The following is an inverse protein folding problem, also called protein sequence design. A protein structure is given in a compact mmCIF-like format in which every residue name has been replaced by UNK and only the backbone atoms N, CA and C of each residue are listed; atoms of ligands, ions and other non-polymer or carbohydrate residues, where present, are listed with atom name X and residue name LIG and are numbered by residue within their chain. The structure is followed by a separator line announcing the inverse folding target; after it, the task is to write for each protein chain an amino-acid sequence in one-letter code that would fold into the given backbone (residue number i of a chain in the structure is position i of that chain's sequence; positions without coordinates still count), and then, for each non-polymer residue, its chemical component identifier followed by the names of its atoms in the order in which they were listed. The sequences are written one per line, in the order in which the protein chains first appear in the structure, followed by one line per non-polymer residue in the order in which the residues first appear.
data_IF_793388144031
#
_entry.id   IF_793388144031
#
_cell.length_a   1.000
_cell.length_b   1.000
_cell.length_c   1.000
_cell.angle_alpha   90.00
_cell.angle_beta   90.00
_cell.angle_gamma   90.00
#
_symmetry.space_group_name_H-M   'P 1'
#
loop_
_entity.id
_entity.type
_entity.pdbx_description
1 polymer ?
#
# COMPACT_ATOMS: atom_id res chain seq x y z
N UNK A 1 -11.20 27.37 4.88
CA UNK A 1 -10.22 26.66 5.21
C UNK A 1 -9.91 26.26 6.33
N UNK A 2 -10.85 26.56 7.50
CA UNK A 2 -10.51 25.79 8.95
C UNK A 2 -10.65 24.05 8.77
N UNK A 3 -11.82 23.61 8.07
CA UNK A 3 -12.47 22.12 7.59
C UNK A 3 -11.07 21.14 7.39
N UNK A 4 -10.34 21.82 6.39
CA UNK A 4 -9.10 20.39 6.06
C UNK A 4 -7.97 20.58 6.91
N UNK A 5 -7.78 21.71 8.05
CA UNK A 5 -6.78 22.06 9.03
C UNK A 5 -6.76 20.23 9.95
N UNK A 6 -7.88 19.92 10.01
CA UNK A 6 -7.36 18.79 11.56
C UNK A 6 -7.41 17.62 10.23
N UNK A 7 -8.06 17.13 9.05
CA UNK A 7 -7.38 15.91 8.92
C UNK A 7 -5.71 16.46 8.20
N UNK A 8 -4.97 17.35 8.06
CA UNK A 8 -3.81 17.72 7.87
C UNK A 8 -3.00 17.76 9.33
N UNK A 9 -3.68 17.98 10.02
CA UNK A 9 -3.09 17.94 11.51
C UNK A 9 -2.80 16.69 11.99
N UNK A 10 -4.22 15.59 11.91
CA UNK A 10 -3.94 13.85 11.99
C UNK A 10 -3.27 13.67 10.84
N UNK A 11 -2.76 13.81 9.65
CA UNK A 11 -1.93 12.88 8.98
C UNK A 11 -0.48 13.56 9.49
N UNK A 12 -0.28 14.62 9.74
CA UNK A 12 0.83 15.02 10.12
C UNK A 12 1.22 14.70 11.24
N UNK A 13 -0.04 14.27 12.35
CA UNK A 13 0.39 13.82 13.53
C UNK A 13 1.18 12.30 13.38
N UNK A 14 0.47 11.67 12.21
CA UNK A 14 0.30 10.10 11.80
C UNK A 14 2.00 10.24 11.33
N UNK A 15 2.26 10.82 10.56
CA UNK A 15 3.59 10.75 9.53
C UNK A 15 4.53 11.07 10.35
N UNK A 16 4.44 12.24 11.53
CA UNK A 16 5.39 12.29 12.90
C UNK A 16 5.65 10.90 13.54
N UNK A 17 4.61 10.17 13.71
CA UNK A 17 4.70 8.70 14.91
C UNK A 17 5.14 7.79 13.69
N UNK A 18 4.73 7.81 12.44
CA UNK A 18 5.81 6.82 11.62
C UNK A 18 6.74 7.28 11.13
N UNK A 19 7.61 8.67 11.43
CA UNK A 19 9.31 8.55 11.35
C UNK A 19 9.72 7.85 12.50
N UNK A 20 8.84 8.50 13.81
CA UNK A 20 9.50 8.13 15.05
C UNK A 20 9.71 6.37 15.00
N UNK A 21 8.51 6.08 14.45
CA UNK A 21 8.56 4.73 14.96
C UNK A 21 9.48 4.31 13.84
N UNK A 22 9.85 4.47 12.79
CA UNK A 22 11.17 4.04 11.58
C UNK A 22 12.20 4.37 12.17
N UNK A 23 12.59 5.43 12.89
CA UNK A 23 13.60 5.63 13.72
C UNK A 23 13.99 5.02 15.24
N UNK A 24 12.76 4.35 15.48
CA UNK A 24 13.00 3.42 16.52
C UNK A 24 13.41 1.74 16.49
N UNK A 25 12.28 1.73 15.08
CA UNK A 25 13.26 0.19 14.53
C UNK A 25 14.33 -0.21 13.85
N UNK A 26 15.10 1.28 13.87
CA UNK A 26 16.77 1.08 13.21
C UNK A 26 17.53 1.28 14.47
N UNK A 27 18.47 0.64 14.36
CA UNK A 27 19.61 0.48 15.05
C UNK A 27 21.10 0.94 14.61
N UNK A 28 22.02 0.83 15.54
CA UNK A 28 23.20 1.42 15.36
C UNK A 28 24.74 0.43 15.71
N UNK A 29 24.93 0.28 14.40
CA UNK A 29 26.02 -0.35 14.13
C UNK A 29 27.45 0.26 14.04
N UNK A 30 28.68 -0.12 14.71
CA UNK A 30 29.71 0.86 14.16
C UNK A 30 29.41 2.12 14.03
N UNK A 31 29.47 2.90 14.53
CA UNK A 31 29.09 3.75 14.52
C UNK A 31 27.77 4.27 13.58
N UNK A 32 27.32 4.00 12.77
CA UNK A 32 26.61 4.49 11.68
C UNK A 32 25.06 3.69 12.32
N UNK A 33 24.14 4.14 11.23
CA UNK A 33 22.45 3.51 11.46
C UNK A 33 22.26 2.54 10.62
N UNK A 34 21.37 2.25 10.93
CA UNK A 34 20.76 0.95 10.22
C UNK A 34 19.22 1.24 9.98
N UNK A 35 18.73 0.95 8.74
CA UNK A 35 17.47 0.51 8.84
C UNK A 35 17.56 -0.78 8.32
N UNK A 36 16.29 -1.19 9.49
CA UNK A 36 15.64 -2.64 8.46
C UNK A 36 14.27 -2.66 8.55
N UNK A 37 13.87 -3.77 8.03
CA UNK A 37 12.77 -4.16 7.81
C UNK A 37 12.03 -5.90 8.74
N UNK A 38 11.51 -5.57 8.71
CA UNK A 38 10.84 -7.11 8.94
C UNK A 38 11.38 -8.44 8.76
N UNK A 39 12.10 -9.68 9.21
CA UNK A 39 12.78 -11.01 8.50
C UNK A 39 12.00 -11.57 7.08
N UNK A 40 10.87 -11.50 7.20
CA UNK A 40 9.93 -12.25 6.14
C UNK A 40 10.08 -10.69 5.02
N UNK A 41 10.21 -9.64 4.52
CA UNK A 41 10.11 -8.67 3.75
C UNK A 41 11.87 -8.49 3.59
N UNK A 42 12.75 -8.81 4.41
CA UNK A 42 13.87 -9.13 4.22
C UNK A 42 14.20 -10.11 2.82
N UNK A 43 13.59 -10.88 2.91
CA UNK A 43 13.36 -11.79 2.12
C UNK A 43 13.52 -11.23 0.48
N UNK A 44 12.28 -10.62 0.59
CA UNK A 44 11.97 -10.08 -0.61
C UNK A 44 12.92 -9.05 -1.28
N UNK A 45 13.89 -8.38 -0.29
CA UNK A 45 14.82 -7.44 -0.18
C UNK A 45 15.75 -7.87 -0.90
N UNK A 46 16.03 -9.12 -0.84
CA UNK A 46 16.99 -9.92 -1.15
C UNK A 46 17.14 -10.20 -2.56
N UNK A 47 15.73 -10.71 -2.85
CA UNK A 47 15.21 -11.14 -4.02
C UNK A 47 15.37 -9.78 -5.09
N UNK A 48 14.94 -8.55 -4.92
CA UNK A 48 14.80 -7.25 -4.76
C UNK A 48 16.60 -6.65 -5.78
N UNK A 49 17.34 -7.21 -4.84
CA UNK A 49 18.98 -6.80 -4.92
C UNK A 49 19.45 -7.19 -6.19
N UNK A 50 19.01 -8.86 -6.23
CA UNK A 50 19.68 -9.74 -7.01
C UNK A 50 18.92 -9.83 -8.69
N UNK A 51 17.74 -9.05 -8.71
CA UNK A 51 16.48 -8.62 -9.53
C UNK A 51 17.34 -7.70 -10.46
N UNK A 52 17.82 -6.72 -9.24
CA UNK A 52 18.49 -4.98 -9.52
C UNK A 52 19.81 -5.00 -10.21
N UNK A 53 20.37 -6.33 -9.91
CA UNK A 53 22.04 -6.80 -10.19
C UNK A 53 22.05 -7.40 -11.18
N UNK A 54 21.16 -8.04 -12.04
CA UNK A 54 21.14 -8.63 -13.68
C UNK A 54 20.95 -10.02 -13.10
N UNK A 55 20.78 -10.89 -12.16
CA UNK A 55 20.76 -12.37 -11.53
C UNK A 55 18.83 -12.55 -11.91
N UNK A 56 18.21 -11.92 -11.76
CA UNK A 56 16.98 -12.40 -12.13
C UNK A 56 16.47 -12.63 -10.14
N UNK A 57 15.02 -13.01 -10.07
CA UNK A 57 14.76 -13.20 -8.90
C UNK A 57 15.09 -14.62 -7.82
N UNK A 58 16.41 -14.40 -8.03
CA UNK A 58 16.76 -15.38 -7.18
C UNK A 58 17.23 -15.44 -5.91
N UNK A 59 17.35 -16.60 -5.11
CA UNK A 59 17.60 -16.49 -3.48
C UNK A 59 19.37 -16.59 -3.56
N UNK A 60 20.29 -17.07 -4.50
CA UNK A 60 21.55 -16.99 -4.56
C UNK A 60 21.83 -17.14 -5.64
N UNK A 61 22.58 -15.91 -6.44
CA UNK A 61 23.21 -16.71 -8.15
C UNK A 61 23.97 -17.61 -8.34
N UNK A 62 23.71 -18.25 -8.71
CA UNK A 62 24.42 -19.58 -9.27
C UNK A 62 24.15 -20.57 -8.16
N UNK A 63 23.12 -20.34 -7.65
CA UNK A 63 22.55 -21.89 -6.64
C UNK A 63 21.48 -22.56 -7.58
N UNK A 64 20.61 -23.16 -6.51
CA UNK A 64 19.27 -23.54 -7.23
C UNK A 64 17.77 -22.31 -7.51
N UNK A 65 17.47 -22.67 -7.95
CA UNK A 65 16.47 -21.68 -8.17
C UNK A 65 15.05 -22.17 -7.63
N UNK A 66 14.52 -21.34 -6.26
CA UNK A 66 13.17 -21.50 -5.62
C UNK A 66 12.68 -20.40 -5.28
N UNK A 67 11.53 -20.47 -5.86
CA UNK A 67 10.50 -19.62 -5.32
C UNK A 67 10.34 -19.54 -3.64
N UNK A 68 10.90 -18.10 -3.36
CA UNK A 68 10.59 -17.70 -2.27
C UNK A 68 10.00 -16.44 -1.66
N UNK A 69 9.17 -15.58 -2.68
CA UNK A 69 8.47 -14.26 -1.96
C UNK A 69 7.59 -14.70 -2.46
N UNK A 70 5.81 -14.12 -1.93
CA UNK A 70 4.90 -14.42 -2.34
C UNK A 70 4.04 -12.77 -2.96
N UNK A 71 4.89 -12.08 -2.79
CA UNK A 71 4.54 -10.52 -2.86
C UNK A 71 5.51 -10.21 -4.35
N UNK A 72 5.38 -10.70 -5.99
CA UNK A 72 6.01 -9.88 -6.82
C UNK A 72 6.43 -9.00 -7.43
N UNK A 73 5.13 -8.16 -7.53
CA UNK A 73 5.14 -6.93 -7.74
C UNK A 73 5.74 -6.24 -6.80
N UNK A 74 5.83 -5.95 -5.60
CA UNK A 74 6.23 -5.40 -4.34
C UNK A 74 7.72 -6.03 -4.09
N UNK A 75 8.24 -7.10 -4.82
CA UNK A 75 9.63 -7.36 -4.80
C UNK A 75 10.27 -6.53 -6.19
N UNK A 76 9.64 -6.19 -6.90
CA UNK A 76 10.00 -5.66 -8.54
C UNK A 76 9.90 -3.97 -7.82
N UNK A 77 8.90 -3.68 -7.33
CA UNK A 77 9.01 -2.43 -6.38
C UNK A 77 10.14 -1.94 -5.67
N UNK A 78 10.52 -3.05 -4.70
CA UNK A 78 11.82 -3.22 -4.09
C UNK A 78 13.53 -3.06 -4.58
N UNK A 79 13.26 -3.90 -6.20
CA UNK A 79 14.59 -3.88 -7.11
C UNK A 79 14.56 -2.21 -7.31
N UNK A 80 13.79 -1.63 -7.54
CA UNK A 80 13.59 -0.33 -8.59
C UNK A 80 14.58 0.43 -7.48
N UNK A 81 14.64 0.50 -5.98
CA UNK A 81 15.57 0.92 -5.17
C UNK A 81 16.64 0.74 -5.26
N UNK A 82 16.65 -0.50 -5.27
CA UNK A 82 18.38 -1.18 -5.46
C UNK A 82 18.92 -0.51 -6.85
N UNK A 83 18.94 -0.02 -8.02
CA UNK A 83 18.87 0.77 -9.06
C UNK A 83 19.78 2.11 -8.41
N UNK A 84 19.08 2.33 -7.35
CA UNK A 84 19.65 4.23 -7.05
C UNK A 84 21.41 4.00 -5.90
N UNK A 85 22.02 4.59 -6.18
CA UNK A 85 23.42 4.57 -5.12
C UNK A 85 22.70 4.74 -4.12
N UNK A 86 22.01 3.94 -3.42
CA UNK A 86 21.45 4.12 -1.92
C UNK A 86 22.55 2.92 -1.09
N UNK A 87 23.12 4.03 -0.12
CA UNK A 87 23.70 2.68 1.04
C UNK A 87 23.38 1.76 1.45
N UNK A 88 23.51 0.30 1.26
CA UNK A 88 23.21 -0.43 2.05
C UNK A 88 22.14 -0.39 3.27
N UNK A 89 23.17 0.28 4.12
CA UNK A 89 22.36 0.58 5.52
C UNK A 89 21.33 1.33 5.63
N UNK A 90 20.49 1.81 4.56
CA UNK A 90 19.44 3.34 4.06
C UNK A 90 18.91 2.48 3.37
N UNK A 91 19.21 0.80 2.56
CA UNK A 91 18.22 0.71 1.59
C UNK A 91 16.90 0.23 2.21
N UNK A 92 16.49 0.10 2.82
CA UNK A 92 15.09 -0.49 4.35
C UNK A 92 14.72 0.59 3.97
N UNK A 93 15.00 2.35 4.02
CA UNK A 93 14.39 3.27 4.91
C UNK A 93 13.78 3.81 3.39
N UNK A 94 14.02 3.98 2.07
CA UNK A 94 12.50 4.17 1.50
C UNK A 94 11.38 3.61 1.16
N UNK A 95 11.58 1.93 1.48
CA UNK A 95 10.45 0.87 1.34
C UNK A 95 9.66 1.16 2.65
N UNK A 96 10.29 1.85 4.13
CA UNK A 96 9.42 2.36 5.14
C UNK A 96 8.76 3.60 4.79
N UNK A 97 9.55 4.47 4.28
CA UNK A 97 8.68 5.83 3.97
C UNK A 97 7.57 5.69 2.97
N UNK A 98 7.55 4.88 2.12
CA UNK A 98 6.73 4.48 1.19
C UNK A 98 5.92 3.99 1.31
N UNK A 99 5.48 2.36 2.78
CA UNK A 99 4.59 2.37 3.37
C UNK A 99 3.71 3.33 4.50
N UNK A 100 4.51 4.63 5.16
CA UNK A 100 4.25 5.74 5.60
C UNK A 100 2.84 6.66 4.49
N UNK A 101 3.60 7.28 3.46
CA UNK A 101 3.32 7.61 2.68
C UNK A 101 2.00 7.20 2.06
N UNK A 102 1.52 5.69 1.72
CA UNK A 102 0.85 4.90 1.11
C UNK A 102 -0.56 4.95 2.33
N UNK A 103 -0.03 4.98 3.79
CA UNK A 103 -1.25 4.77 4.71
C UNK A 103 -1.33 6.34 4.67
N UNK A 104 -0.52 7.37 5.06
CA UNK A 104 -0.83 8.55 5.15
C UNK A 104 -2.23 8.84 3.76
N UNK A 105 -2.05 8.53 2.57
CA UNK A 105 -2.73 8.17 1.75
C UNK A 105 -4.08 8.18 1.70
N UNK A 106 -4.07 6.46 2.25
CA UNK A 106 -4.93 5.68 2.63
C UNK A 106 -6.09 6.03 4.02
N UNK A 107 -5.32 7.46 5.08
CA UNK A 107 -6.34 8.23 5.73
C UNK A 107 -6.86 9.53 5.27
N UNK A 108 -6.08 9.69 3.67
CA UNK A 108 -7.09 10.88 3.25
C UNK A 108 -8.21 10.22 2.01
N UNK A 109 -8.27 9.04 1.59
CA UNK A 109 -9.04 8.18 1.36
C UNK A 109 -10.17 7.74 2.18
N UNK A 110 -9.48 7.25 3.11
CA UNK A 110 -10.61 7.00 4.96
C UNK A 110 -11.69 8.30 5.00
N UNK A 111 -11.18 9.33 5.12
CA UNK A 111 -11.83 10.67 5.61
C UNK A 111 -12.85 11.08 4.72
N UNK A 112 -12.38 10.79 3.31
CA UNK A 112 -13.12 10.71 1.83
C UNK A 112 -14.61 10.11 1.90
N UNK A 113 -14.25 8.72 1.93
CA UNK A 113 -15.40 7.86 1.92
C UNK A 113 -16.40 7.92 3.02
N UNK A 114 -15.86 8.25 4.00
CA UNK A 114 -16.60 8.04 5.60
C UNK A 114 -16.89 9.69 5.80
N UNK A 115 -16.81 10.52 5.33
CA UNK A 115 -17.59 12.04 5.34
C UNK A 115 -18.57 11.69 3.92
N UNK A 116 -18.17 11.12 2.48
CA UNK A 116 -19.08 10.52 1.43
C UNK A 116 -20.57 9.99 2.29
N UNK A 117 -20.70 8.76 2.99
CA UNK A 117 -21.56 8.14 3.50
C UNK A 117 -22.08 8.73 5.13
N UNK A 118 -21.61 9.19 5.45
CA UNK A 118 -21.99 9.79 6.57
C UNK A 118 -22.50 11.43 6.93
N UNK A 119 -21.98 12.13 6.04
CA UNK A 119 -21.76 13.45 6.03
C UNK A 119 -21.26 13.91 7.20
N UNK A 120 -20.83 13.34 8.07
CA UNK A 120 -20.57 13.80 9.51
C UNK A 120 -18.97 13.90 9.35
N UNK A 121 -18.47 15.14 9.91
CA UNK A 121 -17.26 15.20 9.82
C UNK A 121 -16.78 14.84 10.98
N UNK A 122 -17.29 14.37 12.18
CA UNK A 122 -16.85 14.09 13.54
C UNK A 122 -16.56 12.21 13.11
N UNK A 123 -17.65 11.97 13.01
CA UNK A 123 -17.65 10.40 12.00
C UNK A 123 -16.21 10.47 11.30
N UNK A 124 -15.87 10.73 9.93
CA UNK A 124 -14.51 11.19 9.20
C UNK A 124 -13.46 11.06 10.38
N UNK A 125 -13.40 12.08 11.09
CA UNK A 125 -12.39 12.24 12.06
C UNK A 125 -11.83 10.96 12.69
N UNK A 126 -13.02 10.51 13.55
CA UNK A 126 -12.82 9.24 14.44
C UNK A 126 -12.73 8.18 13.33
N UNK A 127 -12.72 7.65 12.25
CA UNK A 127 -12.61 7.33 11.18
C UNK A 127 -10.91 7.24 11.14
N UNK A 128 -10.30 8.54 10.80
CA UNK A 128 -9.06 8.51 10.61
C UNK A 128 -8.26 8.18 11.23
N UNK A 129 -8.10 8.77 12.92
CA UNK A 129 -7.81 8.18 14.20
C UNK A 129 -7.81 6.75 14.34
N UNK A 130 -8.77 6.14 14.37
CA UNK A 130 -9.21 4.69 14.41
C UNK A 130 -8.15 3.99 13.42
N UNK A 131 -8.03 4.26 12.34
CA UNK A 131 -7.75 3.69 10.87
C UNK A 131 -6.05 4.03 11.37
N UNK A 132 -5.29 5.41 11.54
CA UNK A 132 -4.40 6.03 11.28
C UNK A 132 -3.88 5.25 12.68
N UNK A 133 -3.96 4.80 13.84
CA UNK A 133 -3.53 4.33 15.31
C UNK A 133 -4.13 3.08 15.55
N UNK A 134 -4.36 2.07 14.07
CA UNK A 134 -4.32 0.49 14.28
C UNK A 134 -2.81 -0.51 14.13
N UNK A 135 -2.46 -0.32 15.48
CA UNK A 135 -0.99 -1.07 15.14
C UNK A 135 -0.73 -2.07 14.58
N UNK A 136 -1.33 -3.25 14.49
CA UNK A 136 -1.10 -4.00 13.32
C UNK A 136 -0.88 -3.38 11.91
N UNK A 137 -2.24 -2.60 10.88
CA UNK A 137 -1.99 -2.09 9.94
C UNK A 137 -0.32 -0.95 10.42
N UNK A 138 -0.21 -0.47 11.20
CA UNK A 138 1.34 0.63 11.21
C UNK A 138 2.50 -0.55 11.13
N UNK A 139 2.42 -1.59 11.95
CA UNK A 139 3.47 -2.31 12.07
C UNK A 139 3.89 -2.52 10.62
N UNK A 140 2.68 -3.75 9.70
CA UNK A 140 3.37 -4.35 9.12
C UNK A 140 3.64 -3.46 7.89
N UNK A 141 3.28 -2.50 7.17
CA UNK A 141 3.34 -1.16 6.12
C UNK A 141 4.66 -0.89 6.64
N UNK A 142 4.93 -0.20 8.38
CA UNK A 142 6.15 0.54 8.05
C UNK A 142 7.48 -0.41 8.71
N UNK A 143 7.36 -2.02 8.52
CA UNK A 143 8.17 -2.64 8.59
C UNK A 143 8.22 -3.22 7.10
N UNK A 144 7.81 -3.17 6.38
CA UNK A 144 8.11 -3.15 5.16
C UNK A 144 7.00 -4.33 3.92
N UNK A 145 6.54 -4.69 4.94
CA UNK A 145 5.27 -5.31 4.16
C UNK A 145 4.19 -4.69 2.86
N UNK A 146 3.62 -5.16 2.42
CA UNK A 146 3.27 -5.19 0.95
C UNK A 146 1.91 -4.29 1.21
N UNK A 147 1.37 -4.89 2.94
CA UNK A 147 0.06 -4.35 3.31
C UNK A 147 -0.38 -2.59 3.32
N UNK A 148 0.56 -1.84 3.37
CA UNK A 148 0.00 -0.25 3.22
C UNK A 148 -0.15 0.18 1.78
N UNK A 149 0.17 -0.69 0.44
CA UNK A 149 0.02 -0.77 -0.61
C UNK A 149 -1.12 -1.19 -0.49
N UNK A 150 -1.62 -2.42 -0.27
CA UNK A 150 -3.16 -3.39 -0.31
C UNK A 150 -3.96 -2.25 0.05
N UNK A 151 -3.76 -2.09 1.27
CA UNK A 151 -5.18 -1.17 1.62
C UNK A 151 -5.24 0.11 1.11
N UNK A 152 -4.19 0.75 0.61
CA UNK A 152 -4.25 2.08 -0.32
C UNK A 152 -4.89 2.03 -1.48
N UNK A 153 -4.88 0.95 -2.02
CA UNK A 153 -5.20 0.66 -3.34
C UNK A 153 -6.42 -0.13 -3.44
N UNK A 154 -7.05 -0.62 -2.34
CA UNK A 154 -8.37 -0.87 -2.39
C UNK A 154 -9.52 0.18 -1.97
N UNK A 155 -8.56 0.70 -1.11
CA UNK A 155 -9.19 1.87 -0.43
C UNK A 155 -9.79 3.04 -1.72
N UNK A 156 -8.64 3.19 -2.68
CA UNK A 156 -8.72 3.98 -4.13
C UNK A 156 -9.43 3.14 -4.96
N UNK A 157 -9.58 1.80 -5.01
CA UNK A 157 -10.56 1.36 -6.11
C UNK A 157 -11.82 1.33 -5.61
N UNK A 158 -12.35 1.70 -4.32
CA UNK A 158 -14.13 2.04 -3.59
C UNK A 158 -13.92 3.45 -3.93
N UNK A 159 -13.64 4.09 -4.14
CA UNK A 159 -13.73 5.29 -4.21
C UNK A 159 -13.85 5.87 -5.33
N UNK A 160 -13.06 5.70 -6.31
CA UNK A 160 -13.62 5.60 -8.01
C UNK A 160 -14.53 5.24 -8.28
N UNK A 161 -14.66 3.67 -8.12
CA UNK A 161 -16.48 2.86 -8.22
C UNK A 161 -17.31 4.20 -7.86
N UNK A 162 -17.01 4.23 -6.55
CA UNK A 162 -18.01 5.00 -5.94
C UNK A 162 -17.72 6.33 -6.58
N UNK A 163 -16.89 6.87 -7.37
CA UNK A 163 -17.18 8.29 -7.89
C UNK A 163 -17.87 8.25 -9.77
N UNK A 164 -17.31 6.80 -10.04
CA UNK A 164 -17.72 6.61 -11.27
C UNK A 164 -19.43 6.59 -11.32
N UNK A 165 -20.18 5.89 -10.38
CA UNK A 165 -21.46 5.66 -10.15
C UNK A 165 -22.51 6.93 -9.86
N UNK A 166 -21.44 7.49 -8.78
CA UNK A 166 -22.44 9.22 -8.95
C UNK A 166 -22.54 9.94 -9.83
N UNK A 167 -21.36 9.64 -11.56
CA UNK A 167 -21.19 10.71 -12.17
C UNK A 167 -21.91 10.06 -13.42
N UNK A 168 -22.68 8.43 -12.85
CA UNK A 168 -23.41 7.49 -14.13
C UNK A 168 -22.42 7.38 -15.19
N UNK A 169 -21.00 7.20 -14.68
CA UNK A 169 -20.76 6.84 -15.69
C UNK A 169 -19.37 5.19 -14.98
N UNK A 170 -19.04 4.69 -16.24
CA UNK A 170 -18.44 3.70 -16.10
C UNK A 170 -16.62 3.69 -15.92
N UNK A 171 -16.22 3.32 -15.46
CA UNK A 171 -14.86 3.23 -14.80
C UNK A 171 -13.79 1.94 -14.89
N UNK A 172 -12.75 1.57 -15.34
CA UNK A 172 -11.99 1.15 -15.41
C UNK A 172 -10.77 0.64 -14.30
N UNK A 173 -10.84 1.77 -13.77
CA UNK A 173 -9.40 1.85 -12.77
C UNK A 173 -9.50 1.48 -11.81
N UNK A 174 -10.65 1.19 -10.84
CA UNK A 174 -11.07 -0.15 -9.99
C UNK A 174 -10.88 -1.66 -9.88
N UNK A 175 -11.08 -1.69 -11.24
CA UNK A 175 -10.42 -3.17 -11.79
C UNK A 175 -8.29 -3.19 -11.94
N UNK A 176 -8.26 -2.30 -12.59
CA UNK A 176 -6.75 -2.05 -12.82
C UNK A 176 -6.45 -1.94 -11.49
N UNK A 177 -6.46 -0.72 -10.64
CA UNK A 177 -5.82 -0.93 -9.31
C UNK A 177 -5.99 -2.75 -8.26
N UNK A 178 -7.15 -3.06 -8.54
CA UNK A 178 -7.30 -4.46 -7.62
C UNK A 178 -6.60 -5.06 -8.49
N UNK A 179 -6.21 -5.45 -9.97
CA UNK A 179 -5.32 -6.45 -10.51
C UNK A 179 -3.90 -5.97 -10.60
N UNK A 180 -3.73 -4.67 -9.88
CA UNK A 180 -1.97 -4.19 -9.39
C UNK A 180 -1.74 -5.11 -8.26
N UNK A 181 -3.13 -4.93 -7.17
CA UNK A 181 -3.22 -5.43 -5.86
C UNK A 181 -3.18 -6.77 -6.28
N UNK A 182 -3.57 -8.04 -6.80
CA UNK A 182 -3.27 -9.33 -7.36
C UNK A 182 -2.01 -9.68 -7.42
N UNK A 183 -1.49 -9.23 -8.20
CA UNK A 183 0.15 -9.24 -8.88
C UNK A 183 1.16 -8.73 -7.33
N UNK A 184 0.82 -8.09 -6.66
CA UNK A 184 1.34 -7.75 -5.36
C UNK A 184 1.20 -8.77 -4.54
N UNK A 185 0.13 -9.37 -4.47
CA UNK A 185 -0.46 -10.18 -3.62
C UNK A 185 -1.70 -11.41 -4.27
N UNK A 186 -1.46 -12.39 -4.18
CA UNK A 186 -2.93 -13.53 -4.80
C UNK A 186 -4.34 -13.03 -4.22
N UNK A 187 -4.19 -12.89 -2.71
CA UNK A 187 -5.64 -12.62 -1.71
C UNK A 187 -6.55 -11.60 -2.14
N UNK A 188 -5.55 -10.43 -2.92
CA UNK A 188 -6.09 -8.80 -3.32
C UNK A 188 -7.48 -9.58 -4.77
N UNK A 189 -6.98 -11.23 -5.19
CA UNK A 189 -7.97 -11.38 -6.13
C UNK A 189 -9.49 -11.33 -5.63
N UNK A 190 -9.75 -12.01 -3.96
CA UNK A 190 -11.23 -11.60 -3.64
C UNK A 190 -11.89 -10.51 -3.67
N UNK A 191 -10.98 -9.12 -3.06
CA UNK A 191 -11.51 -7.93 -3.61
C UNK A 191 -12.15 -7.85 -4.74
N UNK A 192 -11.07 -7.62 -5.80
CA UNK A 192 -11.53 -7.60 -7.08
C UNK A 192 -12.69 -8.21 -7.39
N UNK A 193 -12.79 -9.66 -7.39
CA UNK A 193 -14.29 -10.51 -7.61
C UNK A 193 -15.26 -9.50 -6.87
N UNK A 194 -15.06 -9.92 -5.52
CA UNK A 194 -16.21 -8.83 -5.13
C UNK A 194 -16.41 -7.47 -5.32
N UNK A 195 -15.36 -6.36 -5.98
CA UNK A 195 -15.77 -5.47 -6.78
C UNK A 195 -16.71 -5.77 -8.11
N UNK A 196 -16.23 -6.50 -8.67
CA UNK A 196 -16.81 -6.89 -9.96
C UNK A 196 -18.04 -7.36 -9.76
N UNK A 197 -18.62 -8.54 -8.68
CA UNK A 197 -19.59 -8.79 -8.76
C UNK A 197 -21.03 -7.79 -8.22
N UNK A 198 -20.09 -6.66 -7.71
CA UNK A 198 -21.08 -6.29 -6.41
C UNK A 198 -21.54 -5.08 -7.85
N UNK A 199 -20.88 -4.58 -9.00
CA UNK A 199 -21.07 -3.39 -9.59
C UNK A 199 -22.12 -3.87 -10.96
N UNK A 200 -21.03 -5.27 -11.36
CA UNK A 200 -22.45 -5.71 -12.44
C UNK A 200 -23.72 -6.07 -11.34
N UNK A 201 -23.84 -6.28 -10.58
CA UNK A 201 -25.23 -6.24 -9.68
C UNK A 201 -25.82 -4.77 -9.77
N UNK A 202 -25.51 -3.72 -9.09
CA UNK A 202 -25.99 -2.52 -9.03
C UNK A 202 -25.72 -1.67 -10.35
N UNK A 203 -24.86 -1.61 -10.76
CA UNK A 203 -24.90 -0.80 -12.08
C UNK A 203 -25.43 -1.25 -13.45
N UNK A 204 -26.85 -1.64 -13.71
CA UNK A 204 -27.22 -2.69 -14.38
C UNK A 204 -26.95 -1.91 -15.78
N UNK A 205 -26.52 -0.66 -16.23
CA UNK A 205 -26.80 -0.61 -17.43
C UNK A 205 -24.97 -0.13 -18.11
N UNK A 206 -23.98 -0.61 -17.03
CA UNK A 206 -22.86 -0.52 -17.37
C UNK A 206 -22.77 -2.65 -17.02
N UNK A 207 -23.26 -3.13 -16.44
CA UNK A 207 -22.95 -4.66 -16.20
C UNK A 207 -22.25 -5.41 -17.04
N UNK A 208 -22.01 -5.43 -18.10
CA UNK A 208 -21.30 -5.89 -19.54
C UNK A 208 -20.02 -5.35 -19.47
N UNK A 209 -19.76 -4.19 -19.27
CA UNK A 209 -18.15 -3.15 -18.82
C UNK A 209 -18.03 -4.11 -17.41
N UNK A 210 -18.55 -4.18 -16.45
CA UNK A 210 -18.29 -4.42 -15.44
C UNK A 210 -17.50 -5.78 -15.53
N UNK A 211 -18.35 -6.82 -15.84
CA UNK A 211 -17.74 -8.67 -16.31
C UNK A 211 -16.68 -8.47 -17.30
N UNK A 212 -16.69 -7.05 -18.17
CA UNK A 212 -15.69 -7.34 -19.14
C UNK A 212 -14.55 -7.36 -18.48
N UNK A 213 -14.06 -6.19 -17.07
CA UNK A 213 -13.19 -5.28 -16.85
C UNK A 213 -12.17 -5.86 -15.65
N UNK A 214 -13.32 -6.45 -15.08
CA UNK A 214 -12.94 -7.56 -13.83
C UNK A 214 -13.47 -9.13 -13.52
#
# INVERSE_FOLDING_TARGET
MKKHRVLLILTGAFLLYAGVFIYRSSFTAGGARYFALLDDAMISMRYARNLASGYGLVWNPGGERVEGITNPLWTVYMALWHLLPIPPRLMSLPIQVSGALLLAGTLALVYLLTLRFTRRRWAAWAAVVMTGWYAPLDTWALMGMEVGALVFLLALSVYLGLKAAEEERFSPWPYIWLLVGTLIRMDMAVPMLVTTAFWAWQDAPHRRQHLTWG
#
